data_IF_674847007495
#
_entry.id   IF_674847007495
#
_cell.length_a   1.000
_cell.length_b   1.000
_cell.length_c   1.000
_cell.angle_alpha   90.00
_cell.angle_beta   90.00
_cell.angle_gamma   90.00
#
_symmetry.space_group_name_H-M   'P 1'
#
loop_
_entity.id
_entity.type
_entity.pdbx_description
1 polymer ?
#
# COMPACT_ATOMS: atom_id res chain seq x y z
N UNK A 1 -11.71 -2.92 19.63
CA UNK A 1 -11.64 -4.39 19.30
C UNK A 1 -12.82 -5.29 19.86
N UNK A 2 -13.07 -5.74 20.77
CA UNK A 2 -14.33 -6.56 21.60
C UNK A 2 -15.37 -6.14 20.26
N UNK A 3 -16.28 -4.95 19.89
CA UNK A 3 -17.27 -4.95 19.40
C UNK A 3 -17.13 -4.98 17.91
N UNK A 4 -16.05 -5.23 17.60
CA UNK A 4 -15.64 -5.16 16.28
C UNK A 4 -15.63 -7.32 16.09
N UNK A 5 -14.90 -8.02 16.93
CA UNK A 5 -14.68 -9.23 16.73
C UNK A 5 -15.97 -10.06 17.20
N UNK A 6 -16.93 -9.51 17.76
CA UNK A 6 -18.58 -9.82 18.46
C UNK A 6 -19.18 -9.88 16.83
N UNK A 7 -18.76 -8.77 16.05
CA UNK A 7 -19.72 -8.77 14.48
C UNK A 7 -18.65 -9.81 13.36
N UNK A 8 -17.68 -10.45 13.89
CA UNK A 8 -17.05 -11.29 13.11
C UNK A 8 -15.96 -10.84 12.05
N UNK A 9 -15.83 -9.13 12.57
CA UNK A 9 -14.69 -8.80 11.88
C UNK A 9 -12.93 -8.59 11.98
N UNK A 10 -12.91 -10.18 12.86
CA UNK A 10 -11.41 -10.92 12.64
C UNK A 10 -10.36 -9.63 13.13
N UNK A 11 -10.40 -9.02 13.63
CA UNK A 11 -9.22 -7.29 14.58
C UNK A 11 -7.93 -8.51 14.22
N UNK A 12 -6.17 -8.30 13.93
CA UNK A 12 -5.80 -8.79 14.34
C UNK A 12 -5.17 -8.09 15.60
N UNK A 13 -4.68 -7.15 15.50
CA UNK A 13 -4.28 -6.28 16.07
C UNK A 13 -4.33 -4.92 16.31
N UNK A 14 -4.52 -3.97 17.53
CA UNK A 14 -4.54 -2.39 17.73
C UNK A 14 -3.67 -2.08 18.24
N UNK A 15 -3.44 -0.81 17.80
CA UNK A 15 -2.25 -0.30 18.50
C UNK A 15 -2.17 1.35 18.40
N UNK A 16 -0.97 1.83 18.95
CA UNK A 16 -0.99 3.42 19.05
C UNK A 16 0.28 3.35 17.44
N UNK A 17 -0.06 4.49 16.98
CA UNK A 17 1.03 5.08 16.13
C UNK A 17 1.16 6.58 16.36
N UNK A 18 2.58 6.47 15.36
CA UNK A 18 3.30 8.03 15.69
C UNK A 18 2.64 9.39 15.52
N UNK A 19 1.56 9.41 14.41
CA UNK A 19 1.09 10.41 14.67
C UNK A 19 -0.04 11.25 15.89
N UNK A 20 0.39 11.24 16.44
CA UNK A 20 -0.58 11.59 18.10
C UNK A 20 0.39 12.97 18.40
N UNK A 21 -0.20 13.67 19.03
CA UNK A 21 0.18 15.03 19.55
C UNK A 21 0.22 14.63 21.74
N UNK A 22 1.59 15.03 21.90
CA UNK A 22 1.78 14.45 23.55
C UNK A 22 1.09 15.93 23.93
N UNK A 23 0.58 15.87 24.60
CA UNK A 23 -0.31 16.88 25.75
C UNK A 23 1.13 18.56 25.78
N UNK A 24 0.81 19.25 25.70
CA UNK A 24 1.63 20.44 26.31
C UNK A 24 1.07 21.30 27.55
N UNK A 25 1.30 21.92 28.49
CA UNK A 25 1.02 22.36 29.75
C UNK A 25 1.83 23.58 29.24
N UNK A 26 0.81 24.45 28.99
CA UNK A 26 1.19 25.83 29.34
C UNK A 26 1.30 26.32 30.52
N UNK A 27 2.10 27.60 30.47
CA UNK A 27 3.09 28.33 31.76
C UNK A 27 1.96 28.56 33.51
N UNK A 28 0.78 28.49 32.74
CA UNK A 28 -0.27 28.47 33.47
C UNK A 28 -1.26 27.12 34.41
N UNK A 29 -0.58 25.86 33.50
CA UNK A 29 -0.87 24.65 33.96
C UNK A 29 -2.07 24.19 33.22
N UNK A 30 -2.60 24.84 32.29
CA UNK A 30 -3.88 24.12 31.10
C UNK A 30 -3.11 22.84 30.41
N UNK A 31 -4.14 22.03 30.49
CA UNK A 31 -3.55 21.02 28.92
C UNK A 31 -4.26 20.97 28.43
N UNK A 32 -3.97 21.43 27.14
CA UNK A 32 -4.18 21.22 25.91
C UNK A 32 -4.72 19.79 25.14
N UNK A 33 -5.67 19.79 24.53
CA UNK A 33 -6.12 18.91 23.87
C UNK A 33 -5.64 17.66 23.28
N UNK A 34 -5.12 16.37 23.79
CA UNK A 34 -4.41 15.03 23.23
C UNK A 34 -5.17 14.73 22.46
N UNK A 35 -4.16 14.28 21.35
CA UNK A 35 -4.83 13.30 19.49
C UNK A 35 -4.06 12.06 20.04
N UNK A 36 -4.46 11.04 19.73
CA UNK A 36 -3.79 10.29 19.75
C UNK A 36 -4.07 9.05 18.14
N UNK A 37 -3.24 8.73 17.59
CA UNK A 37 -3.24 8.27 16.54
C UNK A 37 -2.92 6.17 16.49
N UNK A 38 -4.77 5.56 16.47
CA UNK A 38 -4.77 4.49 16.03
C UNK A 38 -5.12 3.75 14.79
N UNK A 39 -3.84 2.44 15.08
CA UNK A 39 -4.17 1.64 14.13
C UNK A 39 -4.60 0.26 14.22
N UNK A 40 -5.61 -0.04 13.53
CA UNK A 40 -6.45 -1.47 13.30
C UNK A 40 -5.86 -2.07 12.13
N UNK A 41 -5.05 -3.34 12.52
CA UNK A 41 -4.82 -4.15 11.50
C UNK A 41 -5.96 -5.64 11.64
N UNK A 42 -5.99 -5.95 10.55
CA UNK A 42 -7.11 -7.22 9.80
C UNK A 42 -6.70 -8.55 9.60
N UNK A 43 -6.94 -9.29 9.82
CA UNK A 43 -6.25 -11.16 9.69
C UNK A 43 -7.27 -10.59 7.92
N UNK A 44 -6.62 -11.47 7.42
CA UNK A 44 -6.93 -11.51 5.70
C UNK A 44 -7.83 -12.19 5.42
N UNK A 45 -8.85 -11.23 4.24
CA UNK A 45 -10.07 -12.04 3.92
C UNK A 45 -9.91 -12.69 2.84
N UNK A 46 -10.49 -13.92 2.13
CA UNK A 46 -10.09 -14.31 0.51
C UNK A 46 -11.42 -14.02 -0.06
N UNK A 47 -12.28 -12.85 0.47
CA UNK A 47 -13.52 -11.95 -0.60
C UNK A 47 -12.92 -10.67 -0.41
N UNK A 48 -12.73 -9.83 -1.74
CA UNK A 48 -12.44 -8.66 -1.34
C UNK A 48 -13.41 -7.71 -1.09
N UNK A 49 -14.55 -8.90 -1.07
CA UNK A 49 -16.02 -7.30 -0.98
C UNK A 49 -15.99 -7.55 0.52
N UNK A 50 -16.28 -9.21 0.92
CA UNK A 50 -16.07 -8.80 2.31
C UNK A 50 -15.17 -8.04 3.56
N UNK A 51 -14.03 -8.01 3.08
CA UNK A 51 -13.11 -7.36 3.61
C UNK A 51 -13.22 -5.73 3.63
N UNK A 52 -14.05 -4.97 2.26
CA UNK A 52 -14.33 -3.69 2.25
C UNK A 52 -16.16 -3.20 2.49
N UNK A 53 -16.44 -4.34 2.66
CA UNK A 53 -17.78 -4.38 3.71
C UNK A 53 -17.39 -3.97 5.30
N UNK A 54 -16.29 -5.22 5.91
CA UNK A 54 -15.73 -5.18 7.05
C UNK A 54 -14.73 -4.08 7.60
N UNK A 55 -14.20 -2.87 6.81
CA UNK A 55 -13.57 -1.58 6.69
C UNK A 55 -14.98 -1.12 6.70
N UNK A 56 -15.60 -0.61 6.28
CA UNK A 56 -16.95 0.43 5.88
C UNK A 56 -17.69 0.25 7.55
N UNK A 57 -17.93 -1.18 7.67
CA UNK A 57 -18.19 -0.95 9.10
C UNK A 57 -17.73 -0.58 9.89
N UNK A 58 -16.44 -1.16 10.11
CA UNK A 58 -15.44 -0.68 11.03
C UNK A 58 -15.17 0.82 11.54
N UNK A 59 -15.50 1.60 10.56
CA UNK A 59 -15.61 3.19 10.76
C UNK A 59 -16.90 3.33 11.36
N UNK A 60 -17.97 2.91 10.96
CA UNK A 60 -19.23 3.65 12.25
C UNK A 60 -19.12 2.84 12.90
N UNK A 61 -18.72 1.61 13.27
CA UNK A 61 -18.86 1.04 15.19
C UNK A 61 -17.68 2.14 15.77
N UNK A 62 -16.41 1.75 14.90
CA UNK A 62 -15.39 2.72 15.47
C UNK A 62 -15.58 4.09 16.35
N UNK A 63 -16.85 5.17 15.14
CA UNK A 63 -16.95 6.33 15.52
C UNK A 63 -17.83 6.54 16.37
N UNK A 64 -18.48 5.34 17.04
CA UNK A 64 -19.81 5.09 17.82
C UNK A 64 -19.41 4.40 19.23
N UNK A 65 -18.10 3.77 19.01
CA UNK A 65 -17.90 3.39 20.72
C UNK A 65 -16.77 4.49 20.71
N UNK A 66 -16.42 5.44 20.23
CA UNK A 66 -15.75 6.48 20.85
C UNK A 66 -16.26 7.82 21.28
N UNK A 67 -17.83 7.99 20.48
CA UNK A 67 -18.70 8.87 20.59
C UNK A 67 -19.20 8.80 22.40
N UNK A 68 -19.65 7.27 22.50
CA UNK A 68 -20.52 6.96 23.81
C UNK A 68 -19.20 6.70 24.82
N UNK A 69 -17.73 7.26 24.78
CA UNK A 69 -16.86 7.25 25.57
C UNK A 69 -16.13 8.79 25.76
N UNK A 70 -17.33 9.97 25.10
CA UNK A 70 -16.74 11.37 25.13
C UNK A 70 -15.67 11.90 24.12
N UNK A 71 -15.30 11.28 23.42
CA UNK A 71 -13.95 11.29 22.96
C UNK A 71 -14.66 11.16 20.87
N UNK A 72 -14.02 11.87 20.48
CA UNK A 72 -14.10 11.94 18.94
C UNK A 72 -13.12 11.64 18.13
N UNK A 73 -13.78 10.58 16.69
CA UNK A 73 -12.88 10.12 15.91
C UNK A 73 -12.63 11.08 14.35
N UNK A 74 -11.38 10.90 13.94
CA UNK A 74 -11.23 11.39 12.83
C UNK A 74 -10.45 10.93 11.56
N UNK A 75 -11.09 10.76 11.04
CA UNK A 75 -10.84 9.51 9.46
C UNK A 75 -9.61 10.08 8.47
N UNK A 76 -9.90 11.41 8.45
CA UNK A 76 -9.47 12.75 7.68
C UNK A 76 -8.05 11.89 7.66
N UNK A 77 -7.66 11.74 6.09
CA UNK A 77 -5.88 11.40 5.63
C UNK A 77 -4.93 12.70 6.47
N UNK A 78 -5.11 13.76 6.45
CA UNK A 78 -4.13 14.82 7.45
C UNK A 78 -5.12 15.58 8.44
N UNK A 79 -5.30 14.67 9.36
CA UNK A 79 -6.40 15.82 10.53
C UNK A 79 -5.67 16.84 11.11
N UNK A 80 -4.45 16.73 11.27
CA UNK A 80 -3.09 17.80 11.87
C UNK A 80 -1.94 17.47 11.04
N UNK A 81 -2.05 19.08 10.50
CA UNK A 81 -0.24 19.51 10.01
C UNK A 81 1.05 19.55 10.81
N UNK A 82 1.83 18.90 10.30
CA UNK A 82 2.83 18.88 10.59
C UNK A 82 3.22 17.87 11.74
N UNK A 83 2.25 16.87 11.68
CA UNK A 83 2.83 15.03 12.16
C UNK A 83 2.32 14.31 11.41
N UNK A 84 2.57 13.39 11.62
CA UNK A 84 2.05 12.01 10.30
C UNK A 84 0.14 12.08 10.21
N UNK A 85 0.10 11.73 9.27
CA UNK A 85 -1.10 11.72 8.64
C UNK A 85 -1.93 9.96 8.79
N UNK A 86 -2.71 9.80 8.34
CA UNK A 86 -3.65 8.74 8.70
C UNK A 86 -3.91 8.18 7.10
N UNK A 87 -3.06 6.62 7.28
CA UNK A 87 -3.08 5.75 5.98
C UNK A 87 -4.20 5.26 6.11
N UNK A 88 -4.78 4.18 5.23
CA UNK A 88 -5.44 2.78 5.00
C UNK A 88 -4.48 1.74 3.69
N UNK A 89 -3.42 1.02 4.55
CA UNK A 89 -2.30 0.40 3.98
C UNK A 89 -3.25 -0.56 3.71
N UNK A 90 -3.41 -0.94 1.98
CA UNK A 90 -4.18 -2.01 1.41
C UNK A 90 -3.01 -3.11 1.28
N UNK A 91 -3.18 -4.23 1.73
CA UNK A 91 -2.09 -5.50 1.24
C UNK A 91 -3.38 -6.16 0.58
N UNK A 92 -3.21 -6.75 -0.99
CA UNK A 92 -3.10 -7.33 -1.91
C UNK A 92 -2.49 -8.44 -2.24
N UNK A 93 -3.40 -9.78 -2.66
CA UNK A 93 -2.48 -11.17 -2.55
C UNK A 93 -3.64 -11.55 -3.78
N UNK A 94 -3.46 -12.70 -4.45
CA UNK A 94 -3.73 -13.16 -5.91
C UNK A 94 -3.29 -14.68 -5.16
N UNK A 95 -4.71 -16.17 -5.32
CA UNK A 95 -4.06 -17.34 -5.24
C UNK A 95 -5.44 -18.31 -5.75
N UNK A 96 -4.68 -19.38 -6.29
CA UNK A 96 -5.67 -20.12 -7.19
C UNK A 96 -6.09 -21.51 -6.26
N UNK A 97 -6.92 -22.05 -6.46
CA UNK A 97 -7.43 -23.12 -6.08
C UNK A 97 -7.30 -24.57 -6.92
N UNK A 98 -5.96 -25.51 -6.66
CA UNK A 98 -5.90 -25.93 -8.02
C UNK A 98 -7.09 -27.43 -8.00
N UNK A 99 -7.58 -28.37 -8.91
CA UNK A 99 -8.33 -28.92 -9.06
C UNK A 99 -7.94 -29.95 -7.89
N UNK A 100 -6.59 -30.65 -6.88
CA UNK A 100 -6.13 -31.24 -6.19
C UNK A 100 -6.99 -30.40 -4.72
N UNK A 101 -7.52 -29.68 -4.67
CA UNK A 101 -8.61 -28.55 -3.91
C UNK A 101 -6.69 -27.90 -3.15
N UNK A 102 -5.80 -28.11 -3.70
CA UNK A 102 -4.51 -27.13 -3.23
C UNK A 102 -5.02 -25.75 -3.53
N UNK A 103 -4.30 -24.71 -2.53
CA UNK A 103 -4.18 -23.13 -2.62
C UNK A 103 -2.95 -23.25 -2.80
N UNK A 104 -2.55 -22.55 -3.54
CA UNK A 104 -1.69 -21.76 -4.35
C UNK A 104 -1.58 -20.22 -4.26
N UNK A 105 -0.46 -19.73 -4.13
CA UNK A 105 -0.29 -18.39 -3.77
C UNK A 105 0.70 -17.87 -5.50
N UNK A 106 -0.03 -17.28 -6.07
CA UNK A 106 -0.04 -16.94 -7.63
C UNK A 106 1.28 -16.02 -7.80
N UNK A 107 1.53 -15.21 -6.77
CA UNK A 107 2.46 -13.75 -6.85
C UNK A 107 4.05 -14.42 -6.88
N UNK A 108 4.28 -15.40 -5.91
CA UNK A 108 5.06 -16.41 -4.75
C UNK A 108 5.68 -16.87 -6.19
N UNK A 109 7.39 -16.77 -6.12
CA UNK A 109 8.10 -17.86 -7.36
C UNK A 109 8.18 -18.81 -6.97
N UNK A 110 8.57 -19.93 -7.41
CA UNK A 110 9.05 -21.19 -7.51
C UNK A 110 10.16 -21.29 -6.08
N UNK A 111 10.83 -20.58 -6.62
CA UNK A 111 11.98 -20.55 -5.61
C UNK A 111 12.19 -19.39 -4.85
N UNK A 112 12.02 -19.18 -3.99
CA UNK A 112 11.59 -17.72 -2.73
C UNK A 112 13.16 -17.18 -3.12
N UNK A 113 14.43 -17.87 -2.96
CA UNK A 113 15.45 -17.42 -2.95
C UNK A 113 16.84 -17.19 -4.20
N UNK A 114 15.75 -17.29 -5.11
CA UNK A 114 16.12 -17.34 -6.50
C UNK A 114 15.56 -15.80 -7.25
N UNK A 115 14.50 -15.79 -6.89
CA UNK A 115 13.61 -14.55 -7.63
C UNK A 115 12.69 -13.91 -6.27
N UNK A 116 12.35 -12.95 -6.91
CA UNK A 116 11.36 -11.83 -6.03
C UNK A 116 10.04 -12.56 -6.44
N UNK A 117 9.68 -12.34 -7.29
CA UNK A 117 8.07 -12.85 -8.02
C UNK A 117 8.16 -13.77 -8.76
N UNK A 118 6.61 -14.32 -9.35
CA UNK A 118 6.73 -15.35 -10.35
C UNK A 118 6.09 -14.45 -11.48
N UNK A 119 5.83 -14.64 -12.61
CA UNK A 119 5.70 -14.10 -13.90
C UNK A 119 4.44 -13.01 -13.63
N UNK A 120 3.23 -14.01 -13.08
CA UNK A 120 2.01 -13.07 -12.69
C UNK A 120 2.62 -12.26 -11.76
N UNK A 121 3.44 -12.17 -10.53
CA UNK A 121 3.79 -11.03 -9.61
C UNK A 121 4.36 -10.33 -10.56
N UNK A 122 4.78 -10.44 -11.33
CA UNK A 122 5.67 -9.17 -12.14
C UNK A 122 4.76 -8.43 -12.75
N UNK A 123 3.58 -9.33 -13.53
CA UNK A 123 2.58 -8.56 -14.46
C UNK A 123 1.39 -7.57 -12.67
N UNK A 124 1.15 -8.22 -12.20
CA UNK A 124 0.72 -7.74 -11.21
C UNK A 124 1.31 -6.24 -10.70
N UNK A 125 2.45 -6.10 -10.38
CA UNK A 125 3.06 -4.92 -9.99
C UNK A 125 3.27 -4.27 -11.18
N UNK A 126 3.73 -4.65 -12.18
CA UNK A 126 3.98 -3.79 -12.95
C UNK A 126 2.64 -3.30 -13.22
N UNK A 127 1.31 -3.84 -13.50
CA UNK A 127 -0.01 -3.01 -14.39
C UNK A 127 -0.36 -2.31 -13.03
N UNK A 128 0.02 -2.02 -11.66
CA UNK A 128 -0.50 -1.22 -11.03
C UNK A 128 0.15 0.23 -11.25
N UNK A 129 1.59 0.08 -11.24
CA UNK A 129 2.44 1.04 -11.43
C UNK A 129 1.93 1.93 -12.71
N UNK A 130 1.83 0.73 -13.80
CA UNK A 130 1.75 1.60 -15.28
C UNK A 130 0.33 2.59 -14.89
N UNK A 131 -0.88 1.70 -14.60
CA UNK A 131 -1.94 2.67 -14.50
C UNK A 131 -2.18 3.09 -13.50
N UNK A 132 -1.48 3.27 -12.28
CA UNK A 132 -1.17 4.13 -11.43
C UNK A 132 -2.36 5.65 -11.53
N UNK A 133 -1.49 6.27 -12.26
CA UNK A 133 -2.18 7.98 -12.53
C UNK A 133 -3.76 7.39 -13.10
N UNK A 134 -4.15 6.74 -13.49
CA UNK A 134 -5.50 6.59 -13.78
C UNK A 134 -6.35 6.12 -13.02
N UNK A 135 -5.95 5.32 -12.28
CA UNK A 135 -6.63 4.99 -10.78
C UNK A 135 -6.35 5.74 -9.81
N UNK A 136 -5.88 6.45 -9.52
CA UNK A 136 -5.18 7.37 -8.40
C UNK A 136 -6.65 8.06 -8.30
N UNK A 137 -7.52 8.79 -8.94
CA UNK A 137 -8.64 9.55 -8.20
C UNK A 137 -9.63 8.50 -7.50
N UNK A 138 -9.51 6.93 -7.93
CA UNK A 138 -10.36 6.93 -6.94
C UNK A 138 -9.50 6.10 -5.34
N UNK A 139 -8.31 6.21 -5.58
CA UNK A 139 -7.35 6.05 -4.01
C UNK A 139 -7.38 7.00 -3.87
N UNK A 140 -6.97 7.95 -3.83
CA UNK A 140 -6.68 9.51 -3.09
C UNK A 140 -7.96 10.34 -3.53
N UNK A 141 -9.07 10.24 -3.25
CA UNK A 141 -10.36 10.83 -3.67
C UNK A 141 -10.51 11.83 -3.28
N UNK A 142 -9.74 12.49 -2.32
CA UNK A 142 -9.92 13.72 -1.23
C UNK A 142 -9.10 14.46 -1.72
N UNK A 143 -8.50 16.08 -1.69
CA UNK A 143 -7.62 16.85 -1.47
C UNK A 143 -7.01 16.74 -0.63
N UNK A 144 -7.51 16.27 0.81
CA UNK A 144 -6.98 15.78 2.08
C UNK A 144 -5.74 14.66 1.65
N UNK A 145 -6.12 13.86 1.29
CA UNK A 145 -5.39 12.96 0.83
C UNK A 145 -3.70 13.73 0.41
N UNK A 146 -3.94 14.64 -0.44
CA UNK A 146 -2.42 15.11 -1.02
C UNK A 146 -1.66 15.89 0.24
N UNK A 147 -2.38 16.29 1.12
CA UNK A 147 -1.75 16.71 2.44
C UNK A 147 -1.15 15.56 3.02
N UNK A 148 -1.18 14.29 2.80
CA UNK A 148 -0.64 13.32 3.74
C UNK A 148 0.33 12.71 2.61
N UNK A 149 0.13 12.48 1.11
CA UNK A 149 1.23 12.66 0.26
C UNK A 149 1.89 13.21 0.09
N UNK A 150 3.08 13.59 1.00
CA UNK A 150 4.29 14.34 0.72
C UNK A 150 5.34 13.60 1.23
N UNK A 151 6.72 14.83 1.26
CA UNK A 151 7.81 13.68 2.54
C UNK A 151 8.04 13.63 3.38
N UNK A 152 8.91 13.24 4.53
CA UNK A 152 9.18 12.93 5.85
C UNK A 152 7.74 12.16 6.55
N UNK A 153 7.06 12.11 5.80
CA UNK A 153 5.92 10.85 6.37
C UNK A 153 5.59 9.37 6.77
N UNK A 154 6.40 8.73 5.88
CA UNK A 154 6.17 7.49 5.23
C UNK A 154 5.17 7.43 4.39
N UNK A 155 4.56 8.41 3.83
CA UNK A 155 3.82 8.69 2.89
C UNK A 155 4.58 8.34 1.13
N UNK A 156 3.89 7.58 0.77
CA UNK A 156 4.28 7.58 -0.82
C UNK A 156 3.65 9.16 -1.95
N UNK A 157 5.30 8.82 -2.48
CA UNK A 157 5.11 10.86 -3.39
C UNK A 157 5.26 10.51 -4.58
N UNK A 158 5.87 9.16 -5.25
CA UNK A 158 6.16 8.66 -6.29
C UNK A 158 5.97 7.18 -6.48
N UNK A 159 5.42 6.72 -8.11
CA UNK A 159 4.44 5.78 -8.34
C UNK A 159 6.43 4.63 -8.72
N UNK A 160 6.60 4.23 -7.67
CA UNK A 160 7.42 3.39 -7.19
C UNK A 160 7.05 2.63 -6.20
N UNK A 161 8.05 1.24 -6.60
CA UNK A 161 8.26 0.23 -5.67
C UNK A 161 9.49 -0.28 -5.25
N UNK A 162 10.01 -1.29 -4.08
CA UNK A 162 10.88 -1.70 -3.91
C UNK A 162 10.66 -3.27 -3.40
N UNK A 163 11.86 -4.22 -3.92
CA UNK A 163 11.80 -5.29 -3.91
C UNK A 163 12.93 -5.82 -3.10
N UNK A 164 13.83 -5.02 -2.67
CA UNK A 164 15.17 -5.17 -1.59
C UNK A 164 16.25 -5.61 -2.65
N UNK A 165 17.65 -5.58 -2.43
CA UNK A 165 18.44 -5.78 -2.88
C UNK A 165 18.68 -7.08 -3.22
N UNK A 166 18.53 -8.14 -2.44
CA UNK A 166 18.32 -9.56 -2.65
C UNK A 166 17.10 -10.28 -2.28
N UNK A 167 16.46 -11.36 -3.29
CA UNK A 167 15.27 -12.43 -3.42
C UNK A 167 15.41 -12.33 -1.72
N UNK A 168 16.70 -13.16 -1.03
CA UNK A 168 16.55 -13.03 0.62
C UNK A 168 16.46 -12.18 1.69
N UNK A 169 16.65 -11.08 1.37
CA UNK A 169 16.20 -9.78 2.06
C UNK A 169 15.23 -9.26 1.70
N UNK A 170 13.89 -9.01 2.51
CA UNK A 170 13.04 -8.30 1.65
C UNK A 170 13.09 -6.57 1.85
N UNK A 171 12.79 -5.88 1.37
CA UNK A 171 12.91 -4.58 1.27
C UNK A 171 12.02 -3.91 2.56
N UNK A 172 12.47 -3.12 2.66
CA UNK A 172 11.79 -2.06 4.40
C UNK A 172 11.50 -0.96 4.05
N UNK A 173 11.62 -0.68 3.01
CA UNK A 173 11.76 0.91 2.37
C UNK A 173 10.26 1.23 2.44
N UNK A 174 9.95 2.43 3.19
CA UNK A 174 8.16 2.62 3.46
C UNK A 174 7.96 3.95 2.91
N UNK A 175 9.06 4.44 1.83
CA UNK A 175 9.10 5.55 1.37
C UNK A 175 8.54 5.22 -0.26
N UNK A 176 7.67 4.06 -0.50
CA UNK A 176 7.24 3.59 -2.10
C UNK A 176 5.97 3.91 -1.82
N UNK A 177 5.31 3.31 -3.20
CA UNK A 177 3.93 3.64 -3.81
C UNK A 177 3.36 1.78 -3.19
N UNK A 178 4.27 0.77 -3.55
CA UNK A 178 3.72 -0.36 -3.74
C UNK A 178 5.03 -1.02 -2.83
N UNK A 179 5.12 -1.77 -2.11
CA UNK A 179 5.60 -2.72 -1.25
C UNK A 179 5.33 -3.80 -1.71
N UNK A 180 6.65 -4.88 -1.70
CA UNK A 180 6.72 -6.29 -1.66
C UNK A 180 6.80 -6.89 -0.39
N UNK A 181 5.82 -7.76 0.30
CA UNK A 181 5.92 -8.09 1.47
C UNK A 181 6.06 -9.91 1.29
N UNK A 182 6.85 -10.27 1.87
CA UNK A 182 7.01 -11.50 1.57
C UNK A 182 7.93 -12.44 2.85
N UNK A 183 7.43 -13.89 2.97
CA UNK A 183 7.97 -14.67 3.96
C UNK A 183 8.57 -15.63 3.20
N UNK A 184 10.48 -16.34 3.79
CA UNK A 184 10.94 -17.00 2.71
C UNK A 184 10.57 -18.97 2.98
N UNK A 185 10.07 -18.76 3.95
CA UNK A 185 9.28 -19.73 4.89
C UNK A 185 7.87 -20.07 4.27
N UNK A 186 6.83 -18.96 4.18
CA UNK A 186 5.95 -19.04 3.55
C UNK A 186 5.61 -18.45 2.39
N UNK A 187 5.99 -18.99 1.21
CA UNK A 187 5.69 -18.07 0.31
C UNK A 187 4.07 -18.07 0.50
N UNK A 188 2.84 -18.60 0.42
CA UNK A 188 1.21 -17.88 1.00
C UNK A 188 1.33 -16.66 1.56
N UNK A 189 2.43 -16.15 2.49
CA UNK A 189 2.46 -14.94 2.67
C UNK A 189 2.70 -13.55 1.89
N UNK A 190 2.90 -14.28 0.72
CA UNK A 190 3.81 -13.30 -0.63
C UNK A 190 2.59 -12.58 -0.61
N UNK A 191 2.67 -10.86 -0.81
CA UNK A 191 1.54 -9.84 -0.96
C UNK A 191 2.09 -8.88 -1.60
N UNK A 192 1.58 -8.23 -2.03
CA UNK A 192 1.63 -6.50 -2.16
C UNK A 192 0.88 -5.58 -1.37
N UNK A 193 1.63 -4.46 -0.84
CA UNK A 193 1.17 -3.45 -0.02
C UNK A 193 0.97 -2.08 -0.74
N UNK A 194 -0.07 -1.80 -1.17
CA UNK A 194 -0.56 -0.32 -1.43
C UNK A 194 -0.43 1.20 -0.16
N UNK A 195 0.03 1.42 -0.30
CA UNK A 195 0.53 2.78 0.69
C UNK A 195 -0.19 4.27 0.48
N UNK A 196 -0.59 4.07 -0.35
CA UNK A 196 -1.28 5.48 -0.89
C UNK A 196 -3.19 5.79 -0.20
N UNK A 197 -3.63 4.76 -0.12
CA UNK A 197 -4.88 4.73 0.68
C UNK A 197 -4.79 5.38 1.50
N UNK A 198 -6.37 5.94 2.20
CA UNK A 198 -6.21 6.79 3.46
C UNK A 198 -7.93 6.61 4.24
N UNK A 199 -7.97 6.24 4.89
CA UNK A 199 -9.60 6.24 5.53
C UNK A 199 -10.95 6.87 5.24
N UNK A 200 -10.91 7.66 4.14
CA UNK A 200 -11.77 8.10 3.37
C UNK A 200 -11.88 7.51 2.12
N UNK A 201 -10.87 6.68 1.28
CA UNK A 201 -10.92 6.01 0.08
C UNK A 201 -12.40 4.83 0.27
N UNK A 202 -12.62 5.01 -0.92
CA UNK A 202 -13.79 4.58 -1.40
C UNK A 202 -13.59 2.69 -1.38
N UNK A 203 -13.15 2.01 -0.83
CA UNK A 203 -12.61 0.48 -0.66
C UNK A 203 -13.01 -0.30 -1.86
N UNK A 204 -13.96 -0.11 -2.04
CA UNK A 204 -14.44 -0.82 -3.26
C UNK A 204 -14.32 -0.33 -4.30
N UNK A 205 -14.15 0.69 -4.61
CA UNK A 205 -13.47 1.19 -5.89
C UNK A 205 -12.08 1.51 -6.14
N UNK A 206 -11.14 1.24 -4.76
CA UNK A 206 -10.14 1.40 -5.08
C UNK A 206 -9.33 -0.10 -5.30
N UNK A 207 -9.99 -1.06 -4.64
CA UNK A 207 -9.81 -2.68 -4.57
C UNK A 207 -10.42 -2.88 -6.19
N UNK A 208 -11.24 -2.78 -6.77
CA UNK A 208 -12.01 -2.93 -8.19
C UNK A 208 -10.76 -2.32 -9.05
N UNK A 209 -10.16 -1.00 -8.90
CA UNK A 209 -9.60 -0.39 -9.75
C UNK A 209 -8.09 -1.05 -9.82
N UNK A 210 -7.70 -1.58 -8.47
CA UNK A 210 -6.24 -2.13 -8.14
C UNK A 210 -6.40 -3.65 -9.15
N UNK A 211 -7.30 -4.28 -8.75
CA UNK A 211 -7.25 -5.44 -9.48
C UNK A 211 -7.31 -5.88 -11.25
N UNK A 212 -8.11 -4.51 -11.43
CA UNK A 212 -8.35 -4.38 -12.78
C UNK A 212 -6.72 -4.08 -13.52
N UNK A 213 -5.91 -2.99 -12.93
CA UNK A 213 -4.67 -2.43 -13.03
C UNK A 213 -3.68 -3.69 -13.22
N UNK A 214 -3.96 -4.34 -11.97
CA UNK A 214 -3.20 -5.62 -11.90
C UNK A 214 -3.53 -6.58 -12.89
N UNK A 215 -4.58 -6.90 -13.41
CA UNK A 215 -5.05 -7.64 -14.56
C UNK A 215 -4.53 -7.28 -15.69
N UNK A 216 -4.40 -6.23 -16.16
CA UNK A 216 -3.53 -5.64 -17.15
C UNK A 216 -2.36 -5.74 -17.58
N UNK A 217 -1.54 -5.65 -16.42
CA UNK A 217 -0.10 -6.04 -16.38
C UNK A 217 0.14 -7.58 -16.37
N UNK A 218 -0.87 -8.41 -15.73
CA UNK A 218 -0.85 -10.05 -15.86
C UNK A 218 -1.13 -10.09 -16.97
N UNK A 219 -1.57 -9.70 -17.99
CA UNK A 219 -2.48 -9.88 -19.48
C UNK A 219 -0.61 -9.71 -20.34
N UNK A 220 -0.38 -8.66 -20.18
CA UNK A 220 0.86 -8.26 -20.54
C UNK A 220 1.89 -9.84 -20.14
N UNK A 221 2.46 -9.93 -19.50
CA UNK A 221 3.50 -10.44 -18.86
C UNK A 221 3.44 -11.86 -19.09
N UNK A 222 1.91 -12.83 -19.05
CA UNK A 222 1.53 -13.66 -19.46
C UNK A 222 1.90 -13.73 -20.92
N UNK A 223 1.14 -13.04 -21.86
CA UNK A 223 1.47 -12.85 -23.26
C UNK A 223 2.49 -12.80 -23.95
N UNK A 224 3.12 -12.37 -23.49
CA UNK A 224 4.54 -11.36 -23.57
C UNK A 224 6.10 -12.82 -23.81
N UNK A 225 5.48 -13.93 -23.15
CA UNK A 225 6.07 -15.03 -23.00
C UNK A 225 7.16 -14.72 -22.52
N UNK A 226 7.61 -14.15 -21.43
CA UNK A 226 8.78 -13.45 -20.53
C UNK A 226 9.19 -14.13 -19.34
N UNK A 227 10.13 -14.44 -19.35
CA UNK A 227 10.39 -15.23 -17.66
C UNK A 227 10.44 -14.16 -16.81
N UNK A 228 10.42 -14.62 -15.40
CA UNK A 228 10.75 -13.61 -14.10
C UNK A 228 11.85 -12.61 -14.21
N UNK A 229 13.12 -13.29 -14.66
CA UNK A 229 14.24 -12.47 -14.82
C UNK A 229 14.25 -11.29 -15.66
N UNK A 230 13.54 -11.58 -17.09
CA UNK A 230 13.46 -10.54 -18.08
C UNK A 230 12.42 -9.46 -17.68
N UNK A 231 11.27 -10.19 -16.70
CA UNK A 231 10.36 -8.92 -16.32
C UNK A 231 10.96 -8.20 -15.05
N UNK A 232 11.71 -8.91 -14.49
CA UNK A 232 12.53 -8.00 -13.09
C UNK A 232 13.64 -7.02 -13.83
N UNK A 233 14.14 -7.27 -14.85
CA UNK A 233 14.71 -6.67 -15.47
C UNK A 233 13.83 -5.21 -16.50
N UNK A 234 13.15 -5.12 -16.81
CA UNK A 234 12.16 -4.14 -17.52
C UNK A 234 11.17 -3.58 -16.48
N UNK A 235 11.18 -4.06 -14.79
CA UNK A 235 10.73 -3.24 -13.60
C UNK A 235 11.68 -2.59 -13.25
N UNK A 236 12.69 -2.69 -13.36
CA UNK A 236 14.17 -1.83 -13.22
C UNK A 236 15.00 -1.44 -13.61
N UNK A 237 14.42 -0.92 -15.20
CA UNK A 237 15.20 -0.21 -16.19
C UNK A 237 15.44 0.85 -15.68
N UNK A 238 16.12 1.88 -16.42
CA UNK A 238 16.45 3.48 -16.30
C UNK A 238 15.74 3.91 -17.14
N UNK A 239 15.48 5.39 -16.30
CA UNK A 239 14.67 6.00 -17.29
C UNK A 239 15.35 6.33 -18.61
N UNK A 240 14.55 6.73 -19.52
CA UNK A 240 15.43 6.41 -21.00
C UNK A 240 15.29 4.80 -21.95
N UNK A 241 15.51 3.95 -20.89
CA UNK A 241 15.49 3.23 -21.91
C UNK A 241 14.56 2.27 -22.24
N UNK A 242 14.35 1.22 -23.10
CA UNK A 242 13.23 1.27 -23.72
C UNK A 242 12.40 -0.08 -22.65
N UNK A 243 11.16 -0.04 -22.59
CA UNK A 243 10.41 -0.89 -22.01
C UNK A 243 9.62 -1.74 -22.89
N UNK A 244 8.81 -3.19 -22.68
CA UNK A 244 7.82 -3.42 -23.59
C UNK A 244 5.99 -2.95 -23.09
N UNK A 245 6.11 -2.47 -21.69
CA UNK A 245 4.86 -2.34 -21.42
C UNK A 245 4.83 -1.11 -20.31
N UNK A 246 5.72 -1.03 -19.66
CA UNK A 246 5.92 -0.07 -18.89
C UNK A 246 6.79 1.61 -19.49
N UNK A 247 6.32 2.63 -19.01
CA UNK A 247 6.27 3.78 -19.88
C UNK A 247 8.54 4.25 -19.65
N UNK A 248 8.89 4.80 -20.74
CA UNK A 248 10.17 4.82 -21.02
C UNK A 248 10.72 5.45 -20.26
N UNK A 249 10.27 7.03 -19.68
CA UNK A 249 11.06 7.98 -19.04
C UNK A 249 10.94 8.28 -17.97
N UNK A 250 10.61 7.15 -17.22
CA UNK A 250 10.75 6.72 -16.06
C UNK A 250 10.80 5.55 -15.69
N UNK A 251 11.75 5.15 -14.13
CA UNK A 251 11.72 4.49 -13.20
C UNK A 251 10.75 3.98 -12.52
N UNK A 252 10.45 2.68 -11.82
CA UNK A 252 9.88 2.11 -11.32
C UNK A 252 10.19 1.42 -10.19
N UNK A 253 11.34 1.31 -9.67
CA UNK A 253 12.12 0.33 -9.08
C UNK A 253 12.99 1.50 -8.48
N UNK A 254 13.04 1.85 -6.86
CA UNK A 254 14.36 2.46 -6.12
C UNK A 254 14.03 1.66 -4.81
N UNK A 255 15.28 1.43 -4.43
CA UNK A 255 15.63 0.87 -3.43
C UNK A 255 16.08 1.73 -2.03
N UNK A 256 16.62 2.70 -2.17
CA UNK A 256 16.87 3.82 -1.41
C UNK A 256 15.71 4.61 -1.46
N UNK A 257 15.90 5.55 0.08
CA UNK A 257 14.59 6.03 0.49
C UNK A 257 14.33 7.66 -0.37
N UNK A 258 13.34 7.52 -1.02
CA UNK A 258 12.59 8.23 -1.75
C UNK A 258 12.61 9.66 -1.29
N UNK A 259 12.16 9.82 -0.33
CA UNK A 259 12.50 11.50 0.39
C UNK A 259 14.00 12.01 0.93
N UNK A 260 14.66 11.07 1.23
CA UNK A 260 15.91 11.22 1.64
C UNK A 260 17.26 11.20 0.64
N UNK A 261 17.16 10.90 -0.18
CA UNK A 261 18.51 10.11 -1.08
C UNK A 261 17.87 11.11 -2.38
N UNK A 262 17.02 11.37 -2.57
CA UNK A 262 16.49 12.96 -3.74
C UNK A 262 15.85 13.48 -3.09
N UNK A 263 16.60 15.04 -3.82
CA UNK A 263 15.67 15.98 -4.13
C UNK A 263 14.59 16.47 -4.78
N UNK A 264 13.51 17.03 -4.59
CA UNK A 264 12.08 17.17 -5.49
C UNK A 264 12.45 16.74 -7.39
N UNK A 265 13.30 17.50 -7.64
CA UNK A 265 13.95 18.14 -8.85
C UNK A 265 14.63 16.40 -9.65
N UNK A 266 15.21 16.06 -8.64
CA UNK A 266 15.43 14.74 -9.15
C UNK A 266 14.30 13.32 -8.71
N UNK A 267 13.66 13.56 -7.91
CA UNK A 267 12.62 12.56 -8.22
C UNK A 267 11.53 12.71 -9.10
N UNK A 268 11.19 14.44 -9.51
CA UNK A 268 10.01 14.58 -10.78
C UNK A 268 11.41 14.15 -12.11
N UNK A 269 12.49 14.27 -11.84
CA UNK A 269 12.92 13.47 -13.60
C UNK A 269 13.25 11.98 -13.71
N UNK A 270 13.51 11.49 -12.42
CA UNK A 270 13.67 10.16 -12.74
C UNK A 270 12.25 9.10 -12.12
N UNK A 271 11.42 9.38 -11.20
CA UNK A 271 10.15 8.79 -11.38
C UNK A 271 8.83 9.37 -11.99
N UNK A 272 9.20 10.78 -13.11
CA UNK A 272 7.98 11.28 -12.92
C UNK A 272 7.29 12.27 -11.75
N UNK A 273 6.85 13.22 -12.06
CA UNK A 273 5.95 13.71 -11.55
C UNK A 273 4.73 13.10 -10.41
N UNK A 274 4.37 13.61 -8.98
CA UNK A 274 3.31 12.90 -8.15
C UNK A 274 2.16 13.05 -9.15
N UNK A 275 1.20 11.87 -8.90
CA UNK A 275 0.16 12.24 -9.69
C UNK A 275 -0.86 13.00 -8.58
N UNK A 276 -0.79 14.17 -8.44
CA UNK A 276 -1.67 15.28 -7.75
C UNK A 276 -2.62 16.36 -8.60
#
# INVERSE_FOLDING_TARGET
IEELDIRGMHVEMGHKEVGGIKPKIDDVGHVFDVCEQLELDWLFSSNPLQAADNELEARIIIREVFRRNGLDVSFKAKPILGVAGSGEHTHVGLAARLKSGKIINLLAPEDMKSDYLSTIGYGFIMGVLHNYEAINPFISSTTDAFNRLKPGFEAPVCIVTSLGHKPELPSRNRSILVGLIRDLENPKATRFELRSPNPFTNIYLAVSCLYLAALDGIKYAVNSGRGPKELLGELSKRAGEDAGYLEKDREYRCEKNVFEDYTQEERDAVFGKPPA
#
